data_IF_326894085214
#
_entry.id   IF_326894085214
#
_cell.length_a   1.000
_cell.length_b   1.000
_cell.length_c   1.000
_cell.angle_alpha   90.00
_cell.angle_beta   90.00
_cell.angle_gamma   90.00
#
_symmetry.space_group_name_H-M   'P 1'
#
loop_
_entity.id
_entity.type
_entity.pdbx_description
1 polymer ?
#
# COMPACT_ATOMS: atom_id res chain seq x y z
N UNK A 1 -2.47 -13.05 -11.69
CA UNK A 1 -1.21 -12.90 -10.71
C UNK A 1 -0.43 -12.04 -11.05
N UNK A 2 -0.02 -10.86 -10.51
CA UNK A 2 1.20 -9.49 -10.90
C UNK A 2 2.45 -10.07 -10.47
N UNK A 3 3.57 -10.39 -10.56
CA UNK A 3 4.22 -10.66 -10.53
C UNK A 3 5.73 -9.99 -10.87
N UNK A 4 6.65 -8.99 -10.21
CA UNK A 4 7.53 -8.95 -10.88
C UNK A 4 7.60 -8.53 -12.73
N UNK A 5 6.56 -7.75 -12.86
CA UNK A 5 5.91 -7.24 -14.09
C UNK A 5 5.29 -7.92 -15.11
N UNK A 6 5.21 -9.31 -14.71
CA UNK A 6 4.48 -10.65 -15.37
C UNK A 6 2.71 -10.41 -15.15
N UNK A 7 2.47 -10.93 -15.98
CA UNK A 7 0.39 -10.67 -15.62
C UNK A 7 -0.06 -12.39 -16.06
N UNK A 8 -0.12 -13.36 -15.51
CA UNK A 8 -0.50 -14.30 -15.40
C UNK A 8 -2.34 -14.33 -15.39
N UNK A 9 -2.95 -15.09 -16.39
CA UNK A 9 -4.65 -14.80 -16.72
C UNK A 9 -4.68 -16.81 -16.89
N UNK A 10 -5.60 -17.19 -16.26
CA UNK A 10 -6.01 -18.77 -16.00
C UNK A 10 -4.41 -19.28 -16.28
N UNK A 11 -3.25 -19.04 -15.38
CA UNK A 11 -1.98 -18.78 -15.37
C UNK A 11 -1.02 -19.43 -16.47
N UNK A 12 -1.66 -18.83 -17.53
CA UNK A 12 -0.74 -18.64 -18.76
C UNK A 12 -0.34 -16.61 -18.75
N UNK A 13 1.10 -16.75 -18.94
CA UNK A 13 1.35 -15.35 -19.05
C UNK A 13 0.69 -14.63 -20.35
N UNK A 14 0.06 -13.18 -20.46
CA UNK A 14 -0.53 -12.45 -21.29
C UNK A 14 0.58 -11.54 -21.50
N UNK A 15 0.33 -10.22 -22.73
CA UNK A 15 0.57 -9.21 -23.02
C UNK A 15 -0.36 -8.12 -22.61
N UNK A 16 0.28 -6.93 -22.68
CA UNK A 16 -0.67 -5.93 -22.44
C UNK A 16 -1.24 -5.03 -23.57
N UNK A 17 -1.97 -4.61 -23.51
CA UNK A 17 -3.51 -5.15 -22.73
C UNK A 17 -4.15 -6.09 -23.18
N UNK A 18 -4.49 -6.77 -22.02
CA UNK A 18 -5.01 -8.07 -22.38
C UNK A 18 -6.45 -8.47 -22.39
N UNK A 19 -7.17 -8.77 -23.23
CA UNK A 19 -9.24 -8.79 -23.15
C UNK A 19 -9.31 -10.54 -23.13
N UNK A 20 -9.46 -10.69 -21.99
CA UNK A 20 -10.11 -11.86 -22.06
C UNK A 20 -11.26 -12.55 -22.82
N UNK A 21 -12.30 -11.96 -22.30
CA UNK A 21 -13.58 -11.38 -22.40
C UNK A 21 -14.04 -9.92 -22.68
N UNK A 22 -15.56 -9.89 -22.61
CA UNK A 22 -16.16 -8.30 -22.39
C UNK A 22 -16.13 -8.36 -21.00
N UNK A 23 -15.60 -9.18 -20.33
CA UNK A 23 -15.94 -9.22 -18.57
C UNK A 23 -14.80 -8.41 -17.90
N UNK A 24 -13.57 -8.87 -18.48
CA UNK A 24 -12.38 -8.04 -17.76
C UNK A 24 -11.34 -7.61 -18.96
N UNK A 25 -10.87 -6.82 -18.82
CA UNK A 25 -9.78 -6.18 -19.07
C UNK A 25 -8.82 -5.70 -18.39
N UNK A 26 -7.49 -6.07 -18.84
CA UNK A 26 -5.77 -6.10 -17.93
C UNK A 26 -4.85 -5.13 -18.90
N UNK A 27 -4.89 -3.64 -18.44
CA UNK A 27 -3.74 -2.96 -18.78
C UNK A 27 -3.06 -2.21 -18.17
N UNK A 28 -1.81 -1.85 -18.63
CA UNK A 28 -0.56 -0.82 -18.30
C UNK A 28 -1.48 0.07 -17.44
N UNK A 29 -1.24 0.55 -15.78
CA UNK A 29 -1.78 1.52 -15.22
C UNK A 29 -1.74 2.78 -15.98
N UNK A 30 -2.11 3.90 -16.06
CA UNK A 30 -2.51 5.21 -16.81
C UNK A 30 -0.95 5.55 -16.26
N UNK A 31 -0.45 5.63 -15.32
CA UNK A 31 0.89 6.12 -14.64
C UNK A 31 1.77 5.52 -15.36
N UNK A 32 2.33 4.07 -16.04
CA UNK A 32 2.95 3.67 -16.28
C UNK A 32 3.49 2.63 -15.19
N UNK A 33 3.24 2.79 -14.04
CA UNK A 33 3.97 2.16 -12.92
C UNK A 33 2.79 1.09 -12.27
N UNK A 34 2.63 0.29 -13.23
CA UNK A 34 1.97 -1.02 -12.38
C UNK A 34 0.60 -1.46 -13.84
N UNK A 35 -0.14 -2.18 -13.33
CA UNK A 35 -1.52 -2.76 -14.20
C UNK A 35 -2.53 -2.72 -13.38
N UNK A 36 -3.55 -2.63 -14.21
CA UNK A 36 -4.93 -2.28 -14.04
C UNK A 36 -5.64 -3.21 -14.69
N UNK A 37 -6.31 -3.98 -13.58
CA UNK A 37 -7.94 -4.58 -13.98
C UNK A 37 -8.90 -3.88 -13.70
N UNK A 38 -9.24 -4.13 -14.93
CA UNK A 38 -10.61 -3.61 -15.33
C UNK A 38 -12.05 -4.29 -15.40
N UNK A 39 -13.03 -4.45 -14.71
CA UNK A 39 -14.12 -5.38 -15.00
C UNK A 39 -15.48 -4.33 -15.48
N UNK A 40 -16.34 -4.88 -16.15
CA UNK A 40 -17.32 -4.33 -16.95
C UNK A 40 -18.50 -3.69 -15.74
N UNK A 41 -18.35 -4.42 -14.99
CA UNK A 41 -19.49 -4.55 -13.31
C UNK A 41 -18.84 -3.16 -13.00
N UNK A 42 -17.86 -2.42 -13.20
CA UNK A 42 -17.19 -0.84 -12.63
C UNK A 42 -16.30 -1.38 -11.12
N UNK A 43 -15.39 -2.15 -10.82
CA UNK A 43 -14.59 -2.68 -10.19
C UNK A 43 -13.27 -2.72 -10.63
N UNK A 44 -12.29 -1.61 -10.36
CA UNK A 44 -10.96 -1.55 -11.07
C UNK A 44 -10.09 -1.77 -10.15
N UNK A 45 -8.95 -2.76 -10.17
CA UNK A 45 -7.81 -3.10 -9.36
C UNK A 45 -6.42 -2.37 -9.82
N UNK A 46 -6.04 -1.81 -9.10
CA UNK A 46 -4.41 -1.01 -9.98
C UNK A 46 -3.80 -1.68 -9.23
N UNK A 47 -2.67 -2.51 -9.25
CA UNK A 47 -1.75 -3.22 -8.86
C UNK A 47 -0.43 -2.10 -9.20
N UNK A 48 0.27 -1.54 -7.72
CA UNK A 48 1.39 -0.91 -8.93
C UNK A 48 2.45 -1.26 -8.54
N UNK A 49 3.72 -1.24 -8.93
CA UNK A 49 5.33 -1.90 -9.13
C UNK A 49 5.47 -1.79 -7.20
N UNK A 50 5.21 -1.39 -6.58
CA UNK A 50 5.57 -1.12 -5.45
C UNK A 50 5.05 -2.21 -4.44
N UNK A 51 3.84 -3.28 -4.87
CA UNK A 51 2.70 -4.08 -4.36
C UNK A 51 1.80 -3.06 -3.84
N UNK A 52 1.74 -1.77 -3.77
CA UNK A 52 0.22 -0.91 -3.63
C UNK A 52 -0.82 -1.73 -4.30
N UNK A 53 -2.01 -1.87 -3.93
CA UNK A 53 -2.89 -2.63 -4.20
C UNK A 53 -4.49 -1.26 -3.96
N UNK A 54 -4.54 -0.60 -4.95
CA UNK A 54 -5.89 0.17 -5.28
C UNK A 54 -7.21 -0.12 -5.72
N UNK A 55 -8.19 -0.15 -4.99
CA UNK A 55 -9.12 -0.78 -5.53
C UNK A 55 -10.06 0.52 -5.38
N UNK A 56 -10.96 0.47 -6.80
CA UNK A 56 -12.38 1.29 -6.93
C UNK A 56 -13.32 0.61 -7.43
N UNK A 57 -14.71 0.75 -6.75
CA UNK A 57 -15.69 0.05 -6.50
C UNK A 57 -16.94 0.97 -6.72
N UNK A 58 -17.42 0.44 -8.21
CA UNK A 58 -18.69 1.50 -8.37
C UNK A 58 -19.86 1.06 -7.15
N UNK A 59 -20.30 2.76 -7.01
CA UNK A 59 -21.26 2.76 -5.91
C UNK A 59 -22.91 1.59 -5.84
N UNK A 60 -23.12 0.72 -6.80
CA UNK A 60 -24.15 -0.20 -7.00
C UNK A 60 -23.72 -1.53 -5.59
N UNK A 61 -22.59 -0.97 -5.81
CA UNK A 61 -22.42 -2.52 -4.80
C UNK A 61 -21.67 -2.19 -3.23
N UNK A 62 -22.17 -0.41 -2.92
CA UNK A 62 -22.22 -0.22 -1.21
C UNK A 62 -22.82 -0.91 -0.44
N UNK A 63 -22.12 -1.67 0.26
CA UNK A 63 -22.89 -2.49 1.12
C UNK A 63 -23.21 -3.64 1.01
N UNK A 64 -22.73 -4.65 0.15
CA UNK A 64 -22.40 -5.81 -0.87
C UNK A 64 -20.92 -6.49 -1.07
N UNK A 65 -20.30 -5.65 -0.88
CA UNK A 65 -18.73 -5.81 -0.25
C UNK A 65 -18.53 -6.50 0.68
N UNK A 66 -17.49 -7.02 0.58
CA UNK A 66 -16.94 -8.05 2.36
C UNK A 66 -15.57 -7.81 2.04
N UNK A 67 -14.52 -7.61 3.36
CA UNK A 67 -13.23 -7.55 3.20
C UNK A 67 -12.25 -6.72 4.56
N UNK A 68 -11.41 -6.90 4.08
CA UNK A 68 -10.45 -5.62 4.74
C UNK A 68 -10.50 -4.17 4.29
N UNK A 69 -11.08 -4.04 3.30
CA UNK A 69 -11.56 -2.80 3.37
C UNK A 69 -12.96 -2.17 3.82
N UNK A 70 -13.21 -3.20 4.24
CA UNK A 70 -15.24 -2.65 5.67
C UNK A 70 -15.82 -3.39 3.85
N UNK A 71 -17.36 -2.77 4.41
CA UNK A 71 -18.72 -3.00 3.64
C UNK A 71 -19.06 -1.67 2.50
N UNK A 72 -18.36 -1.01 2.56
CA UNK A 72 -18.65 0.40 1.54
C UNK A 72 -20.33 1.23 1.61
N UNK A 73 -20.69 1.04 2.89
CA UNK A 73 -21.86 1.52 3.39
C UNK A 73 -21.76 2.93 3.64
N UNK A 74 -20.66 3.34 4.16
CA UNK A 74 -20.57 4.67 4.72
C UNK A 74 -20.46 4.67 5.96
N UNK A 75 -20.72 3.88 6.66
CA UNK A 75 -20.26 3.25 8.65
C UNK A 75 -19.06 2.96 8.87
N UNK A 76 -18.08 3.74 8.69
CA UNK A 76 -16.81 3.84 9.32
C UNK A 76 -16.60 2.79 10.60
N UNK A 77 -17.18 3.13 11.54
CA UNK A 77 -17.85 2.57 12.67
C UNK A 77 -17.84 0.84 12.41
N UNK A 78 -18.94 0.59 11.61
CA UNK A 78 -19.21 -1.14 11.74
C UNK A 78 -18.18 -1.63 10.28
N UNK A 79 -17.28 -1.17 10.03
CA UNK A 79 -16.50 -1.67 9.03
C UNK A 79 -15.30 -2.74 9.58
N UNK A 80 -15.05 -2.67 10.87
CA UNK A 80 -14.26 -3.02 11.82
C UNK A 80 -14.29 -4.39 12.42
N UNK A 81 -15.09 -5.21 10.97
CA UNK A 81 -15.87 -6.84 11.23
C UNK A 81 -15.27 -7.93 11.18
N UNK A 82 -15.05 -8.97 11.53
CA UNK A 82 -14.62 -10.27 11.40
C UNK A 82 -15.59 -10.58 9.91
N UNK A 83 -14.65 -11.90 9.37
CA UNK A 83 -15.27 -12.64 7.92
C UNK A 83 -16.80 -12.99 8.42
N UNK A 84 -17.30 -12.75 9.83
CA UNK A 84 -18.26 -13.32 10.19
C UNK A 84 -18.79 -12.46 10.30
N UNK A 85 -19.11 -11.24 9.92
CA UNK A 85 -19.74 -9.88 10.49
C UNK A 85 -20.13 -9.55 11.64
N UNK A 86 -19.14 -10.57 12.43
CA UNK A 86 -18.98 -9.39 14.15
C UNK A 86 -17.73 -8.77 14.17
N UNK A 87 -18.23 -7.55 15.27
CA UNK A 87 -17.44 -6.84 15.32
C UNK A 87 -15.89 -7.74 15.66
N UNK A 88 -14.36 -6.87 15.75
CA UNK A 88 -13.60 -7.84 16.13
C UNK A 88 -12.85 -6.31 16.96
N UNK A 89 -12.49 -7.31 18.01
CA UNK A 89 -12.22 -7.12 18.98
C UNK A 89 -10.44 -6.53 19.01
N UNK A 90 -9.77 -6.57 17.78
CA UNK A 90 -8.44 -6.20 17.90
C UNK A 90 -8.10 -6.42 16.58
N UNK A 91 -7.11 -5.46 15.99
CA UNK A 91 -6.47 -5.51 14.36
C UNK A 91 -6.03 -7.08 13.81
N UNK A 92 -5.83 -7.39 15.21
CA UNK A 92 -5.05 -9.40 14.53
C UNK A 92 -6.24 -10.26 14.42
N UNK A 93 -7.68 -9.95 15.36
CA UNK A 93 -8.75 -10.68 15.33
C UNK A 93 -9.15 -10.23 14.05
N UNK A 94 -9.07 -8.99 13.62
CA UNK A 94 -9.76 -8.66 12.45
C UNK A 94 -9.26 -9.13 11.13
N UNK A 95 -8.05 -9.16 10.91
CA UNK A 95 -6.79 -9.39 9.76
C UNK A 95 -6.62 -10.69 10.22
N UNK A 96 -6.38 -11.57 10.93
CA UNK A 96 -6.77 -12.91 10.84
C UNK A 96 -8.31 -13.71 10.49
N UNK A 97 -9.20 -13.14 10.76
CA UNK A 97 -10.49 -13.73 10.77
C UNK A 97 -10.77 -13.68 8.94
N UNK A 98 -9.88 -12.79 7.95
CA UNK A 98 -10.09 -12.36 6.83
C UNK A 98 -8.89 -13.38 5.93
N UNK A 99 -8.37 -14.16 6.55
CA UNK A 99 -7.17 -14.67 5.60
C UNK A 99 -7.92 -16.20 5.31
N UNK A 100 -7.59 -16.52 3.86
CA UNK A 100 -8.07 -17.31 3.24
C UNK A 100 -7.16 -18.45 3.45
N UNK A 101 -7.58 -19.73 3.52
CA UNK A 101 -6.77 -21.16 4.53
C UNK A 101 -5.96 -20.68 2.78
N UNK A 102 -4.27 -20.74 2.78
CA UNK A 102 -3.35 -21.53 1.92
C UNK A 102 -3.14 -22.33 2.77
N UNK A 103 -2.38 -23.77 1.72
CA UNK A 103 -1.70 -24.91 2.36
C UNK A 103 -0.20 -24.09 3.11
N UNK A 104 -0.56 -24.92 4.16
CA UNK A 104 0.77 -24.58 4.96
C UNK A 104 1.20 -22.93 5.16
N UNK A 105 0.83 -22.67 6.06
CA UNK A 105 1.77 -22.08 7.50
C UNK A 105 2.18 -22.97 8.73
N UNK A 106 2.88 -23.60 8.27
CA UNK A 106 3.33 -24.48 9.03
C UNK A 106 4.75 -23.21 10.21
N UNK A 107 4.41 -23.00 11.64
CA UNK A 107 5.31 -22.71 11.95
C UNK A 107 6.59 -22.93 12.41
N UNK A 108 7.91 -22.77 12.29
CA UNK A 108 8.65 -23.13 12.64
C UNK A 108 9.61 -24.42 10.91
N UNK A 109 9.18 -23.98 10.23
CA UNK A 109 9.75 -24.69 8.65
C UNK A 109 9.86 -23.37 7.92
N UNK A 110 10.99 -23.54 7.04
CA UNK A 110 11.80 -22.93 6.46
C UNK A 110 10.50 -22.81 5.25
N UNK A 111 10.47 -21.40 4.72
CA UNK A 111 8.85 -21.03 4.51
C UNK A 111 9.04 -21.54 2.51
N UNK A 112 7.96 -22.08 2.29
CA UNK A 112 7.21 -22.53 1.15
C UNK A 112 8.10 -21.98 0.10
N UNK A 113 8.29 -20.50 -0.30
CA UNK A 113 8.45 -19.57 -1.29
C UNK A 113 10.46 -20.04 -0.84
N UNK A 114 11.17 -20.67 0.14
CA UNK A 114 12.03 -20.89 -0.17
C UNK A 114 12.77 -22.11 -0.46
N UNK A 115 11.84 -23.02 -0.61
CA UNK A 115 12.12 -24.59 -0.30
C UNK A 115 12.88 -25.00 -2.05
N UNK A 116 12.90 -24.61 -2.99
CA UNK A 116 12.98 -24.49 -4.12
C UNK A 116 14.22 -23.47 -4.30
N UNK A 117 14.78 -22.53 -3.22
CA UNK A 117 15.96 -22.28 -3.53
C UNK A 117 17.47 -22.81 -3.01
N UNK A 118 18.77 -22.27 -3.26
CA UNK A 118 19.81 -22.46 -2.80
C UNK A 118 20.16 -22.55 -1.50
N UNK A 119 20.95 -23.00 -0.64
CA UNK A 119 21.03 -22.87 0.87
C UNK A 119 21.94 -21.82 0.77
N UNK A 120 22.54 -21.25 0.24
CA UNK A 120 23.06 -20.04 0.07
C UNK A 120 22.72 -19.05 -0.11
N UNK A 121 21.47 -19.09 -1.10
CA UNK A 121 20.58 -18.03 -0.78
C UNK A 121 19.36 -17.77 0.14
N UNK A 122 19.21 -18.73 0.36
CA UNK A 122 18.53 -19.17 1.90
C UNK A 122 19.60 -18.68 3.10
N UNK A 123 20.57 -18.87 3.16
CA UNK A 123 21.16 -18.27 4.36
C UNK A 123 21.43 -16.40 4.08
N UNK A 124 21.22 -16.23 3.15
CA UNK A 124 22.00 -14.94 2.60
C UNK A 124 20.74 -14.44 2.93
N UNK A 125 19.10 -14.50 2.69
CA UNK A 125 18.12 -13.56 2.98
C UNK A 125 17.81 -14.01 4.77
N UNK A 126 18.33 -15.22 5.19
CA UNK A 126 18.53 -14.70 6.49
C UNK A 126 19.26 -14.11 7.28
N UNK A 127 20.03 -13.80 6.62
CA UNK A 127 21.27 -12.71 7.19
C UNK A 127 20.73 -11.48 7.02
N UNK A 128 20.12 -11.12 6.11
CA UNK A 128 19.98 -10.14 5.65
C UNK A 128 18.27 -9.32 6.27
N UNK A 129 17.48 -10.67 6.84
CA UNK A 129 15.89 -10.38 7.36
C UNK A 129 16.05 -10.36 8.94
N UNK A 130 17.50 -10.83 9.61
CA UNK A 130 17.58 -10.69 10.55
C UNK A 130 18.23 -9.58 11.53
N UNK A 131 18.64 -8.39 10.57
CA UNK A 131 18.98 -7.09 10.72
C UNK A 131 17.58 -6.33 11.09
N UNK A 132 16.46 -6.78 10.71
CA UNK A 132 15.22 -6.54 11.97
C UNK A 132 15.53 -7.06 13.35
N UNK A 133 16.26 -7.84 13.67
CA UNK A 133 16.61 -8.10 15.52
C UNK A 133 18.05 -7.67 15.39
N UNK A 134 18.42 -6.34 14.91
CA UNK A 134 19.36 -5.74 15.36
C UNK A 134 19.41 -4.27 15.92
N UNK A 135 19.98 -4.23 16.79
CA UNK A 135 20.38 -2.41 17.54
C UNK A 135 19.52 -1.43 17.12
N UNK A 136 19.66 -1.48 16.19
CA UNK A 136 18.89 0.07 15.20
C UNK A 136 17.40 -0.18 15.48
N UNK A 137 16.82 -1.30 15.91
CA UNK A 137 15.56 -1.40 15.76
C UNK A 137 14.80 -1.47 17.44
N UNK A 138 15.27 -1.84 18.17
CA UNK A 138 15.53 -1.59 19.69
C UNK A 138 14.33 -1.16 20.16
N UNK A 139 14.25 0.07 19.69
CA UNK A 139 13.19 0.88 20.35
C UNK A 139 12.17 0.80 20.03
N UNK A 140 11.74 -0.13 18.86
CA UNK A 140 10.58 -0.24 18.42
C UNK A 140 9.96 -1.69 19.01
N UNK A 141 10.87 -2.70 20.02
CA UNK A 141 10.36 -3.93 20.09
C UNK A 141 9.76 -3.36 21.54
N UNK A 142 9.31 -2.76 22.30
CA UNK A 142 8.13 -2.52 23.13
C UNK A 142 6.62 -2.20 22.61
N UNK A 143 6.63 -1.65 21.34
CA UNK A 143 5.73 -1.21 21.18
C UNK A 143 4.61 -2.36 19.53
N UNK A 144 6.19 -3.07 19.00
CA UNK A 144 5.41 -4.12 18.08
C UNK A 144 6.32 -5.21 18.48
N UNK A 145 4.64 -6.12 19.01
CA UNK A 145 4.25 -7.14 19.63
C UNK A 145 5.30 -8.41 18.42
N UNK A 146 5.03 -8.29 17.45
CA UNK A 146 5.00 -9.55 16.73
C UNK A 146 6.55 -9.45 14.97
N UNK A 147 7.72 -9.17 16.09
CA UNK A 147 8.71 -8.81 15.39
C UNK A 147 9.11 -10.16 14.24
N UNK A 148 8.58 -10.77 15.05
CA UNK A 148 8.79 -12.25 14.20
C UNK A 148 7.88 -12.40 12.93
N UNK A 149 6.82 -12.05 12.63
CA UNK A 149 6.30 -12.12 11.47
C UNK A 149 6.88 -11.09 10.23
N UNK A 150 7.59 -9.51 10.75
CA UNK A 150 7.89 -8.85 9.90
C UNK A 150 9.40 -9.80 9.58
N UNK A 151 10.15 -11.04 10.03
CA UNK A 151 11.70 -11.64 9.60
C UNK A 151 10.59 -12.26 8.69
N UNK A 152 9.62 -13.31 9.21
CA UNK A 152 8.90 -14.20 8.33
C UNK A 152 8.64 -13.94 6.95
N UNK A 153 7.58 -12.69 6.65
CA UNK A 153 7.51 -11.75 5.93
C UNK A 153 8.64 -11.04 4.85
N UNK A 154 9.55 -10.89 5.56
CA UNK A 154 11.33 -10.99 4.98
C UNK A 154 11.41 -12.03 4.16
N UNK A 155 11.55 -13.34 4.93
CA UNK A 155 12.21 -14.38 4.30
C UNK A 155 11.20 -14.82 2.88
N UNK A 156 10.18 -14.48 3.04
CA UNK A 156 9.18 -14.69 1.85
C UNK A 156 9.55 -14.07 0.99
N UNK A 157 9.26 -12.29 1.01
CA UNK A 157 9.73 -12.10 -0.14
C UNK A 157 11.07 -11.88 -1.21
N UNK A 158 12.05 -12.55 0.05
CA UNK A 158 13.45 -12.33 -0.54
C UNK A 158 13.55 -14.10 -0.76
N UNK A 159 12.76 -14.57 -0.58
CA UNK A 159 12.72 -16.12 -1.51
C UNK A 159 12.09 -16.07 -2.45
N UNK A 160 11.26 -15.31 -2.78
CA UNK A 160 10.55 -15.14 -4.09
C UNK A 160 10.84 -14.08 -5.19
N UNK A 161 11.71 -13.96 -4.37
CA UNK A 161 12.34 -12.08 -5.75
C UNK A 161 13.86 -13.28 -6.41
N UNK A 162 13.40 -13.10 -7.48
CA UNK A 162 14.26 -13.47 -8.54
C UNK A 162 15.82 -11.99 -8.44
N UNK A 163 16.70 -12.52 -7.45
CA UNK A 163 18.62 -12.26 -7.57
C UNK A 163 18.34 -10.87 -7.01
N UNK A 164 17.68 -9.78 -7.09
CA UNK A 164 17.23 -8.55 -6.46
C UNK A 164 17.55 -8.34 -4.74
N UNK A 165 18.42 -8.05 -4.31
CA UNK A 165 18.95 -7.33 -3.30
C UNK A 165 17.86 -6.59 -2.44
N UNK A 166 16.89 -5.66 -3.18
CA UNK A 166 16.07 -4.99 -2.37
C UNK A 166 15.03 -5.40 -1.91
N UNK A 167 14.68 -6.77 -2.12
CA UNK A 167 13.36 -7.79 -1.44
C UNK A 167 12.67 -7.58 -0.48
N UNK A 168 14.21 -7.61 0.74
CA UNK A 168 13.91 -7.18 2.36
C UNK A 168 13.13 -6.13 2.52
N UNK A 169 13.29 -4.91 1.63
CA UNK A 169 12.95 -3.31 1.84
C UNK A 169 11.45 -3.54 2.71
N UNK A 170 10.29 -3.88 2.07
CA UNK A 170 9.07 -3.95 1.75
C UNK A 170 9.00 -4.29 3.74
N UNK A 171 9.27 -5.52 3.69
CA UNK A 171 9.47 -5.64 5.22
C UNK A 171 9.51 -4.70 6.04
N UNK A 172 11.05 -4.07 6.08
CA UNK A 172 11.80 -3.33 6.74
C UNK A 172 11.00 -2.20 6.69
N UNK A 173 10.11 -1.46 5.60
CA UNK A 173 9.50 -0.17 5.58
C UNK A 173 7.82 -1.20 6.76
N UNK A 174 7.42 -2.03 6.70
CA UNK A 174 6.18 -2.16 7.21
C UNK A 174 6.28 -2.15 8.53
N UNK A 175 7.90 -2.49 9.31
CA UNK A 175 8.45 -2.53 10.59
C UNK A 175 8.55 -1.11 10.91
N UNK A 176 9.00 -0.67 10.35
CA UNK A 176 9.35 0.92 10.55
C UNK A 176 7.88 1.87 10.53
N UNK A 177 7.08 1.72 9.68
CA UNK A 177 5.55 1.92 10.09
C UNK A 177 5.13 1.82 11.00
N UNK A 178 5.16 0.35 11.37
CA UNK A 178 4.59 -0.27 12.20
C UNK A 178 5.02 0.41 14.35
N UNK A 179 6.31 0.84 13.98
CA UNK A 179 7.12 1.26 14.90
C UNK A 179 6.56 3.21 15.37
N UNK A 180 6.32 3.46 13.85
CA UNK A 180 6.32 4.97 13.60
C UNK A 180 4.44 5.29 14.03
N UNK A 181 3.37 4.00 14.36
CA UNK A 181 2.16 4.62 14.23
C UNK A 181 1.85 4.55 15.99
N UNK A 182 3.27 4.18 16.53
CA UNK A 182 3.36 4.35 18.18
C UNK A 182 3.78 5.61 18.43
N UNK A 183 4.24 6.87 17.39
CA UNK A 183 5.30 7.62 17.96
C UNK A 183 6.41 7.63 17.94
N UNK A 184 7.21 6.39 17.63
CA UNK A 184 8.56 5.90 18.08
C UNK A 184 9.43 5.72 16.34
N UNK A 185 10.09 7.17 16.39
CA UNK A 185 10.91 6.87 15.14
C UNK A 185 12.23 6.88 15.44
N UNK A 186 12.98 5.94 14.66
CA UNK A 186 14.33 6.39 14.73
C UNK A 186 14.55 6.62 13.28
N UNK A 187 16.21 7.02 13.06
CA UNK A 187 17.17 7.52 11.88
C UNK A 187 16.85 6.48 10.92
N UNK A 188 17.44 6.99 9.96
CA UNK A 188 17.55 6.56 8.55
C UNK A 188 17.54 4.59 8.57
N UNK A 189 17.08 4.32 7.63
CA UNK A 189 16.62 2.89 7.48
C UNK A 189 18.35 2.11 7.69
N UNK A 190 18.55 1.02 8.02
CA UNK A 190 20.01 0.43 7.90
C UNK A 190 20.13 -0.21 6.25
N UNK A 191 21.15 0.73 5.76
CA UNK A 191 21.50 0.04 4.25
C UNK A 191 20.92 1.12 3.38
N UNK A 192 21.40 2.21 3.47
CA UNK A 192 20.03 3.36 2.52
C UNK A 192 19.85 3.01 1.07
N UNK A 193 19.90 1.50 0.53
CA UNK A 193 19.48 1.12 -0.77
C UNK A 193 17.71 0.93 -0.67
N UNK A 194 17.46 0.60 0.94
CA UNK A 194 16.18 0.35 1.32
C UNK A 194 15.32 2.23 1.17
N UNK A 195 16.05 2.83 1.35
CA UNK A 195 15.46 4.43 0.80
C UNK A 195 14.78 4.17 -0.55
N UNK A 196 13.21 4.39 -0.56
CA UNK A 196 12.60 4.58 -1.84
C UNK A 196 12.91 5.75 -2.55
N UNK A 197 13.31 5.44 -3.97
CA UNK A 197 14.16 6.54 -4.81
C UNK A 197 12.13 7.20 -5.02
N UNK A 198 12.21 8.30 -4.67
CA UNK A 198 11.30 9.16 -5.08
C UNK A 198 11.16 10.10 -5.82
N UNK A 199 10.19 10.27 -7.04
CA UNK A 199 9.92 11.21 -8.52
C UNK A 199 10.75 12.55 -7.60
N UNK A 200 11.67 13.21 -8.40
CA UNK A 200 12.47 14.47 -8.52
C UNK A 200 11.26 15.56 -7.30
N UNK A 201 11.78 15.89 -6.12
CA UNK A 201 11.09 17.18 -5.49
C UNK A 201 10.37 16.19 -4.39
N UNK A 202 9.85 14.91 -4.53
CA UNK A 202 9.20 14.02 -2.95
C UNK A 202 10.14 13.99 -2.05
N UNK A 203 9.71 13.00 -1.11
CA UNK A 203 10.10 12.41 0.07
C UNK A 203 9.50 11.57 0.87
N UNK A 204 10.26 10.41 0.80
CA UNK A 204 10.07 9.28 1.36
C UNK A 204 9.12 9.34 2.44
N UNK A 205 8.40 9.34 2.79
CA UNK A 205 7.97 9.21 4.52
C UNK A 205 7.28 7.50 4.72
N UNK A 206 7.41 7.32 6.04
CA UNK A 206 7.15 5.70 6.49
C UNK A 206 6.05 6.05 7.14
N UNK A 207 5.66 7.17 7.43
CA UNK A 207 4.14 7.54 8.01
C UNK A 207 3.82 8.87 7.67
N UNK A 208 3.75 9.00 6.01
CA UNK A 208 3.20 10.36 5.98
C UNK A 208 2.18 10.46 6.18
N UNK A 209 0.89 11.71 5.29
CA UNK A 209 0.31 11.87 5.60
C UNK A 209 -0.81 10.86 4.40
N UNK A 210 -1.94 10.16 4.95
CA UNK A 210 -2.93 9.04 3.95
C UNK A 210 -3.67 9.74 2.95
N UNK A 211 -3.54 11.68 3.50
CA UNK A 211 -4.17 11.78 2.73
C UNK A 211 -3.46 12.87 1.49
N UNK A 212 -3.45 13.06 0.00
CA UNK A 212 -3.31 13.45 -1.08
C UNK A 212 -4.07 15.09 -0.68
N UNK A 213 -3.51 16.18 -0.25
CA UNK A 213 -3.91 17.38 -0.07
C UNK A 213 -4.15 18.09 -0.76
N UNK A 214 -5.19 18.51 -0.78
CA UNK A 214 -5.67 19.44 -2.36
C UNK A 214 -6.29 20.84 -1.78
N UNK A 215 -6.42 21.89 -2.51
CA UNK A 215 -7.35 23.27 -2.69
C UNK A 215 -9.04 23.28 -2.43
N UNK A 216 -9.17 21.74 -3.07
CA UNK A 216 -10.87 21.39 -2.97
C UNK A 216 -11.42 21.34 -2.07
N UNK A 217 -12.13 21.92 -1.76
CA UNK A 217 -13.59 22.02 -0.75
C UNK A 217 -14.42 20.69 -0.53
N UNK A 218 -13.59 19.51 -0.85
CA UNK A 218 -14.15 17.77 -0.70
C UNK A 218 -13.17 17.25 -0.34
N UNK A 219 -11.77 18.18 0.29
CA UNK A 219 -10.41 17.71 0.33
C UNK A 219 -11.43 16.64 1.98
N UNK A 220 -11.39 15.48 1.81
CA UNK A 220 -12.17 14.49 2.98
C UNK A 220 -11.18 14.46 4.14
N UNK A 221 -12.47 14.32 5.06
CA UNK A 221 -11.66 14.47 6.83
C UNK A 221 -10.42 13.79 7.27
N UNK A 222 -9.72 14.30 8.00
CA UNK A 222 -8.41 14.04 8.11
C UNK A 222 -8.54 12.47 8.70
N UNK A 223 -7.95 11.33 8.32
CA UNK A 223 -8.12 10.10 8.88
C UNK A 223 -6.57 10.08 10.05
N UNK A 224 -7.00 9.66 11.21
CA UNK A 224 -5.90 9.26 12.30
C UNK A 224 -4.59 8.73 11.95
N UNK A 225 -4.68 8.14 10.35
CA UNK A 225 -3.96 7.48 9.99
C UNK A 225 -3.07 7.45 9.17
N UNK A 226 -1.35 7.17 9.00
CA UNK A 226 -0.82 7.42 8.42
C UNK A 226 -0.39 5.97 7.44
N UNK A 227 0.15 6.44 6.27
CA UNK A 227 0.81 5.79 4.68
C UNK A 227 2.08 5.04 4.81
N UNK A 228 3.11 4.43 3.85
CA UNK A 228 4.24 4.79 3.73
C UNK A 228 3.99 5.20 2.27
N UNK A 229 5.19 6.34 1.78
CA UNK A 229 4.75 6.48 0.57
C UNK A 229 5.97 7.71 0.40
N UNK A 230 5.69 8.06 -1.23
CA UNK A 230 6.37 9.59 -1.61
C UNK A 230 5.74 10.55 -1.57
N UNK A 231 6.15 11.56 -0.40
CA UNK A 231 5.39 13.16 -0.37
C UNK A 231 5.83 14.22 -0.61
N UNK A 232 4.80 15.57 -0.81
CA UNK A 232 5.11 16.49 -1.26
C UNK A 232 6.15 17.25 0.16
N UNK A 233 7.43 17.71 0.27
CA UNK A 233 7.86 18.32 1.33
C UNK A 233 6.45 19.15 2.42
N UNK A 234 7.06 19.82 3.38
CA UNK A 234 6.07 20.51 3.93
C UNK A 234 5.76 21.87 3.13
N UNK A 235 4.84 22.37 3.12
CA UNK A 235 3.99 23.20 2.30
C UNK A 235 3.77 23.47 0.77
N UNK A 236 3.98 22.14 -0.03
CA UNK A 236 3.98 21.73 -1.21
C UNK A 236 3.02 20.73 -1.51
N UNK A 237 2.17 20.74 -2.40
CA UNK A 237 0.94 19.83 -3.03
C UNK A 237 1.45 19.07 -4.32
N UNK A 238 1.16 17.95 -4.31
CA UNK A 238 0.86 17.23 -5.73
C UNK A 238 0.50 17.70 -6.85
N UNK A 239 0.70 18.10 -7.75
CA UNK A 239 -0.12 18.56 -9.40
C UNK A 239 1.02 18.29 -10.45
N UNK A 240 -0.21 18.37 -11.33
CA UNK A 240 0.47 17.43 -12.42
C UNK A 240 1.79 17.19 -12.95
N UNK A 241 2.50 15.92 -12.07
CA UNK A 241 3.74 15.33 -11.51
C UNK A 241 4.44 15.98 -10.98
N UNK A 242 4.43 17.25 -10.54
CA UNK A 242 5.76 18.06 -9.83
C UNK A 242 4.74 18.30 -8.48
N UNK A 243 5.70 18.52 -7.43
CA UNK A 243 5.51 19.72 -6.25
C UNK A 243 5.15 20.81 -6.09
N UNK A 244 4.08 21.61 -6.21
CA UNK A 244 3.62 22.92 -6.39
C UNK A 244 3.55 23.77 -4.89
N UNK A 245 4.18 24.83 -4.79
CA UNK A 245 3.47 26.26 -3.51
C UNK A 245 2.72 25.57 -3.16
N UNK A 246 1.71 25.29 -2.24
CA UNK A 246 0.35 25.65 -1.62
C UNK A 246 -0.27 26.71 -1.71
N UNK A 247 0.29 27.93 -1.19
CA UNK A 247 -0.39 29.01 -1.22
C UNK A 247 -0.58 29.24 -2.34
N UNK A 248 0.18 29.33 -3.63
CA UNK A 248 0.18 30.10 -4.62
C UNK A 248 -0.74 29.17 -5.50
N UNK A 249 -1.11 27.85 -5.58
CA UNK A 249 -1.49 27.62 -6.20
C UNK A 249 -3.12 27.34 -5.85
N UNK A 250 -3.13 26.93 -4.25
CA UNK A 250 -4.96 27.38 -3.77
C UNK A 250 -5.33 28.50 -4.25
N UNK A 251 -4.85 29.77 -3.78
CA UNK A 251 -5.16 30.98 -4.37
C UNK A 251 -5.72 30.89 -5.78
N UNK A 252 -4.74 30.73 -6.69
CA UNK A 252 -5.45 30.31 -8.46
C UNK A 252 -7.04 29.63 -8.53
N UNK A 253 -6.90 28.95 -7.64
CA UNK A 253 -7.64 27.63 -7.34
C UNK A 253 -9.09 28.38 -6.96
N UNK A 254 -8.89 29.26 -5.70
CA UNK A 254 -10.31 29.70 -5.62
C UNK A 254 -10.51 30.51 -6.58
N UNK A 255 -9.17 31.81 -6.51
CA UNK A 255 -9.64 32.65 -7.94
C UNK A 255 -10.42 32.08 -9.30
N UNK A 256 -9.87 30.94 -9.45
CA UNK A 256 -10.94 30.25 -10.44
C UNK A 256 -12.31 29.98 -10.13
N UNK A 257 -12.10 29.56 -9.22
CA UNK A 257 -13.89 28.95 -8.69
C UNK A 257 -14.69 30.26 -8.93
N UNK A 258 -14.12 31.19 -8.06
CA UNK A 258 -14.74 32.85 -7.87
C UNK A 258 -15.27 32.86 -9.63
N UNK A 259 -14.67 32.63 -10.63
CA UNK A 259 -14.77 33.64 -11.58
C UNK A 259 -16.14 32.06 -12.61
N UNK A 260 -15.56 31.04 -11.98
CA UNK A 260 -16.89 29.83 -12.03
C UNK A 260 -18.25 29.83 -11.94
N UNK A 261 -18.59 30.44 -10.39
CA UNK A 261 -19.91 30.36 -10.33
C UNK A 261 -20.21 31.99 -10.07
N UNK A 262 -21.42 31.70 -11.37
CA UNK A 262 -22.09 33.11 -11.57
C UNK A 262 -23.01 33.86 -10.51
N UNK A 263 -22.59 35.21 -10.35
CA UNK A 263 -23.12 36.34 -9.53
C UNK A 263 -24.58 36.16 -9.76
N UNK A 264 -24.91 35.33 -8.48
CA UNK A 264 -26.45 35.55 -8.56
C UNK A 264 -26.48 36.97 -8.39
N UNK A 265 -27.31 37.68 -9.01
CA UNK A 265 -27.73 38.77 -9.79
C UNK A 265 -29.05 39.24 -8.62
N UNK A 266 -28.66 39.73 -7.27
CA UNK A 266 -30.07 40.23 -6.64
C UNK A 266 -30.78 40.86 -7.63
N UNK A 267 -31.92 40.23 -7.02
CA UNK A 267 -33.32 40.40 -8.27
C UNK A 267 -33.71 41.12 -6.61
#
# INVERSE_FOLDING_TARGET
MYHNGTVLVNDKTVSLPHQESTILKVSSSADGAGVQLQTHHGVVVSVKSDGTIVTTIAKKFAGKVCGLCGNMNNDGPDDFKTRHHIPAKSVEEYVSSWEVPTERKTRGKQPESCRKRSHRDVKRAMGMCNALKGRHFHVCYKHVKNLQAFVDACMDHMCSCHRNNLCYCDAFASFKLACERHNVTFNKMPGGECERQCPEGMTFDACGPARVERCHPYSFETMDTCMPGCYCPPEKLWENGKCVEKKKYCAAYEKNLRAMTPSKKKV
#
